data_IF_170082652310
#
_entry.id   IF_170082652310
#
_cell.length_a   1.000
_cell.length_b   1.000
_cell.length_c   1.000
_cell.angle_alpha   90.00
_cell.angle_beta   90.00
_cell.angle_gamma   90.00
#
_symmetry.space_group_name_H-M   'P 1'
#
loop_
_entity.id
_entity.type
_entity.pdbx_description
1 polymer ?
#
# COMPACT_ATOMS: atom_id res chain seq x y z
N UNK A 1 19.23 -13.16 20.13
CA UNK A 1 18.63 -11.77 19.57
C UNK A 1 19.51 -10.86 20.03
N UNK A 2 21.25 -10.76 20.26
CA UNK A 2 21.53 -9.84 21.27
C UNK A 2 22.05 -8.57 20.45
N UNK A 3 21.79 -8.62 19.28
CA UNK A 3 22.44 -7.62 18.16
C UNK A 3 21.40 -5.64 17.89
N UNK A 4 21.04 -5.31 18.83
CA UNK A 4 19.89 -4.52 18.52
C UNK A 4 19.95 -3.32 19.12
N UNK A 5 21.44 -3.36 19.96
CA UNK A 5 20.84 -2.26 21.25
C UNK A 5 22.45 -1.29 20.67
N UNK A 6 23.17 -0.88 19.55
CA UNK A 6 24.42 -0.20 19.68
C UNK A 6 24.62 0.12 18.35
N UNK A 7 24.19 0.35 17.06
CA UNK A 7 25.01 0.69 16.11
C UNK A 7 24.63 -0.63 14.78
N UNK A 8 23.60 -0.86 14.95
CA UNK A 8 23.43 -2.48 13.89
C UNK A 8 22.43 -2.35 12.79
N UNK A 9 22.69 -0.91 12.08
CA UNK A 9 22.11 -0.77 10.25
C UNK A 9 23.30 -1.64 10.11
N UNK A 10 24.30 -2.58 9.73
CA UNK A 10 25.16 -3.81 9.08
C UNK A 10 24.49 -4.43 9.22
N UNK A 11 23.61 -4.74 10.48
CA UNK A 11 23.30 -6.65 10.80
C UNK A 11 22.11 -6.23 10.80
N UNK A 12 21.18 -5.27 11.04
CA UNK A 12 20.14 -5.34 10.03
C UNK A 12 19.76 -5.46 8.65
N UNK A 13 21.02 -4.90 8.12
CA UNK A 13 21.40 -5.78 6.75
C UNK A 13 21.27 -6.70 5.92
N UNK A 14 22.55 -7.28 6.54
CA UNK A 14 22.72 -8.99 6.82
C UNK A 14 21.91 -9.13 7.14
N UNK A 15 20.71 -9.30 7.92
CA UNK A 15 19.89 -9.88 8.35
C UNK A 15 18.36 -10.36 7.06
N UNK A 16 18.56 -9.04 6.24
CA UNK A 16 17.87 -9.05 5.42
C UNK A 16 18.22 -9.88 4.27
N UNK A 17 19.78 -9.63 3.77
CA UNK A 17 20.24 -10.30 2.74
C UNK A 17 20.43 -11.25 2.78
N UNK A 18 20.37 -12.40 3.54
CA UNK A 18 20.27 -13.68 4.01
C UNK A 18 19.26 -15.01 4.36
N UNK A 19 18.14 -14.37 4.36
CA UNK A 19 16.80 -15.03 4.32
C UNK A 19 16.10 -14.55 5.41
N UNK A 20 14.74 -13.30 5.09
CA UNK A 20 14.20 -13.35 6.02
C UNK A 20 13.10 -14.01 6.48
N UNK A 21 13.35 -15.31 7.02
CA UNK A 21 11.76 -15.52 8.18
C UNK A 21 11.03 -14.39 8.29
N UNK A 22 9.90 -13.79 7.66
CA UNK A 22 9.27 -12.94 7.92
C UNK A 22 8.31 -12.84 9.48
N UNK A 23 7.99 -14.61 9.93
CA UNK A 23 7.40 -14.86 10.99
C UNK A 23 8.45 -14.45 12.29
N UNK A 24 9.90 -13.95 12.42
CA UNK A 24 10.56 -13.71 13.23
C UNK A 24 9.75 -13.08 14.38
N UNK A 25 8.95 -13.30 15.76
CA UNK A 25 9.00 -12.32 16.42
C UNK A 25 10.10 -12.47 17.37
N UNK A 26 10.42 -11.49 17.89
CA UNK A 26 11.28 -11.23 19.56
C UNK A 26 10.56 -11.63 20.64
N UNK A 27 11.19 -11.88 21.81
CA UNK A 27 10.30 -11.91 22.90
C UNK A 27 9.30 -11.09 23.46
N UNK A 28 9.25 -10.41 22.82
CA UNK A 28 8.43 -9.67 23.19
C UNK A 28 7.10 -9.31 22.06
N UNK A 29 6.77 -10.70 20.93
CA UNK A 29 5.88 -10.37 19.88
C UNK A 29 6.32 -9.15 18.48
N UNK A 30 7.59 -8.40 19.21
CA UNK A 30 7.53 -7.67 17.96
C UNK A 30 8.74 -8.07 16.35
N UNK A 31 7.77 -7.78 15.13
CA UNK A 31 8.77 -8.32 14.15
C UNK A 31 9.87 -7.29 13.94
N UNK A 32 10.47 -7.65 12.91
CA UNK A 32 11.36 -6.96 12.49
C UNK A 32 11.37 -5.40 11.77
N UNK A 33 10.24 -5.07 11.71
CA UNK A 33 9.54 -4.14 10.81
C UNK A 33 8.97 -2.89 12.37
N UNK A 34 8.56 -3.34 13.05
CA UNK A 34 8.02 -2.88 14.21
C UNK A 34 9.45 -2.45 14.95
N UNK A 35 10.66 -3.27 15.33
CA UNK A 35 12.10 -2.24 16.35
C UNK A 35 12.10 -1.51 15.05
N UNK A 36 12.42 -1.50 14.23
CA UNK A 36 12.94 -0.37 12.71
C UNK A 36 11.95 0.27 13.20
N UNK A 37 10.40 0.38 12.99
CA UNK A 37 9.60 1.79 12.81
C UNK A 37 9.99 2.57 14.26
N UNK A 38 10.21 1.45 15.45
CA UNK A 38 10.28 2.04 16.97
C UNK A 38 11.81 2.49 16.97
N UNK A 39 13.08 2.19 16.63
CA UNK A 39 14.56 2.30 16.57
C UNK A 39 15.22 2.95 15.55
N UNK A 40 14.68 2.73 14.97
CA UNK A 40 15.16 3.79 13.19
C UNK A 40 14.34 5.09 13.33
N UNK A 41 15.43 6.01 13.67
CA UNK A 41 14.87 7.55 13.36
C UNK A 41 15.95 7.66 12.38
N UNK A 42 15.61 6.75 10.95
CA UNK A 42 16.27 7.34 9.89
C UNK A 42 15.02 6.59 8.41
N UNK A 43 14.77 7.98 7.93
CA UNK A 43 13.79 7.90 6.83
C UNK A 43 14.08 6.98 5.51
N UNK A 44 15.53 6.73 5.27
CA UNK A 44 16.10 5.71 4.18
C UNK A 44 15.85 4.52 4.89
N UNK A 45 15.28 3.87 5.94
CA UNK A 45 15.29 2.21 5.86
C UNK A 45 13.64 2.12 5.86
N UNK A 46 12.99 3.11 6.23
CA UNK A 46 11.74 2.95 5.98
C UNK A 46 10.98 2.89 4.62
N UNK A 47 11.55 4.39 3.93
CA UNK A 47 11.26 4.25 2.58
C UNK A 47 11.71 2.96 1.65
N UNK A 48 12.92 2.14 1.75
CA UNK A 48 13.12 0.79 1.61
C UNK A 48 12.39 -0.20 1.55
N UNK A 49 12.04 0.07 3.48
CA UNK A 49 11.21 -1.34 3.62
C UNK A 49 9.44 -0.96 3.18
N UNK A 50 9.43 0.31 2.99
CA UNK A 50 7.90 0.42 2.44
C UNK A 50 7.68 0.37 0.64
N UNK A 51 9.05 0.12 0.01
CA UNK A 51 9.05 -0.38 -1.41
C UNK A 51 9.22 -1.91 -1.43
N UNK A 52 9.40 -2.85 -0.52
CA UNK A 52 9.54 -3.89 0.00
C UNK A 52 8.91 -4.88 0.58
N UNK A 53 7.71 -4.04 1.50
CA UNK A 53 6.31 -4.79 2.03
C UNK A 53 5.46 -4.34 0.85
N UNK A 54 4.36 -5.15 0.90
CA UNK A 54 2.93 -4.72 0.47
C UNK A 54 2.29 -4.18 1.87
N UNK A 55 2.96 -3.59 2.01
CA UNK A 55 1.89 -2.56 3.01
C UNK A 55 0.79 -1.83 2.85
N UNK A 56 -0.45 -2.90 3.09
CA UNK A 56 -1.61 -2.45 3.34
C UNK A 56 -2.29 -1.13 1.57
N UNK A 57 -2.20 -1.90 0.94
CA UNK A 57 -2.32 -0.92 -0.12
C UNK A 57 -3.73 -0.27 -0.13
N UNK A 58 -4.12 0.96 0.15
CA UNK A 58 -4.86 1.66 0.42
C UNK A 58 -5.99 1.47 -0.64
N UNK A 59 -5.57 1.57 -1.95
CA UNK A 59 -6.57 1.18 -3.07
C UNK A 59 -7.54 0.07 -2.96
N UNK A 60 -6.87 -1.43 -2.05
CA UNK A 60 -7.04 -2.15 -2.08
C UNK A 60 -8.58 -2.29 -0.84
N UNK A 61 -7.71 -1.36 0.08
CA UNK A 61 -9.00 -0.86 1.60
C UNK A 61 -9.90 -0.33 1.28
N UNK A 62 -9.74 1.06 -0.09
CA UNK A 62 -11.22 1.36 -0.64
C UNK A 62 -11.95 0.78 -1.52
N UNK A 63 -11.18 -0.08 -2.31
CA UNK A 63 -11.86 -1.18 -3.21
C UNK A 63 -12.35 -1.87 -2.46
N UNK A 64 -11.97 -2.75 -1.07
CA UNK A 64 -12.89 -3.78 -0.30
C UNK A 64 -14.24 -2.72 0.52
N UNK A 65 -14.03 -1.70 0.82
CA UNK A 65 -15.24 -0.67 1.62
C UNK A 65 -16.20 -0.68 0.46
N UNK A 66 -15.69 -0.39 -0.74
CA UNK A 66 -16.83 -0.76 -2.06
C UNK A 66 -17.01 -2.08 -2.71
N UNK A 67 -16.86 -2.49 -1.80
CA UNK A 67 -17.37 -4.46 -2.59
C UNK A 67 -16.48 -4.43 -4.06
N UNK A 68 -15.29 -4.49 -4.79
CA UNK A 68 -14.87 -3.44 -5.51
C UNK A 68 -13.67 -4.22 -5.64
N UNK A 69 -13.52 -5.27 -4.45
CA UNK A 69 -12.21 -6.17 -4.34
C UNK A 69 -11.82 -7.07 -5.93
N UNK A 70 -12.83 -7.21 -6.45
CA UNK A 70 -12.20 -7.80 -7.68
C UNK A 70 -11.46 -7.32 -8.58
N UNK A 71 -11.27 -6.06 -9.12
CA UNK A 71 -10.80 -4.78 -9.82
C UNK A 71 -9.45 -4.50 -9.28
N UNK A 72 -9.23 -4.51 -7.96
CA UNK A 72 -7.70 -4.40 -7.75
C UNK A 72 -6.41 -4.87 -8.20
N UNK A 73 -6.68 -6.63 -8.60
CA UNK A 73 -5.54 -7.07 -9.59
C UNK A 73 -5.39 -6.34 -10.83
N UNK A 74 -6.30 -5.67 -11.40
CA UNK A 74 -6.69 -4.86 -12.79
C UNK A 74 -5.88 -3.71 -12.81
N UNK A 75 -6.51 -2.46 -11.97
CA UNK A 75 -5.47 -1.53 -11.38
C UNK A 75 -4.37 -1.77 -10.81
N UNK A 76 -3.77 -2.94 -10.27
CA UNK A 76 -2.28 -3.17 -9.84
C UNK A 76 -1.78 -3.43 -11.22
N UNK A 77 -1.96 -4.36 -11.99
CA UNK A 77 -1.34 -4.86 -13.02
C UNK A 77 -1.12 -3.39 -13.83
N UNK A 78 -1.78 -2.35 -14.07
CA UNK A 78 -1.75 -1.23 -14.60
C UNK A 78 -0.67 0.27 -13.87
N UNK A 79 0.06 -0.89 -12.29
CA UNK A 79 0.93 0.15 -11.53
C UNK A 79 -0.19 1.27 -11.34
N UNK A 80 -1.56 0.99 -10.87
CA UNK A 80 -2.18 2.23 -10.52
C UNK A 80 -2.33 2.30 -9.03
N UNK A 81 -1.98 3.02 -8.19
CA UNK A 81 -2.36 2.86 -6.78
C UNK A 81 -3.11 4.05 -6.64
N UNK A 82 -3.38 4.42 -5.40
CA UNK A 82 -4.21 5.75 -4.44
C UNK A 82 -3.93 6.84 -5.19
N UNK A 83 -3.19 7.26 -5.23
CA UNK A 83 -2.58 8.37 -5.82
C UNK A 83 -3.28 8.76 -7.38
N UNK A 84 -3.05 7.71 -7.55
CA UNK A 84 -2.87 7.48 -9.57
C UNK A 84 -5.01 7.29 -9.95
N UNK A 85 -5.21 6.65 -8.83
CA UNK A 85 -6.78 5.99 -8.95
C UNK A 85 -7.57 7.57 -8.79
N UNK A 86 -7.36 8.55 -7.56
CA UNK A 86 -7.94 9.51 -7.09
C UNK A 86 -7.97 10.79 -8.64
N UNK A 87 -6.93 10.64 -9.10
CA UNK A 87 -6.53 11.29 -10.96
C UNK A 87 -7.72 11.11 -11.84
N UNK A 88 -8.39 10.20 -11.28
CA UNK A 88 -9.05 9.02 -13.34
C UNK A 88 -10.23 10.03 -12.96
N UNK A 89 -10.84 10.25 -14.19
CA UNK A 89 -12.26 10.60 -14.26
C UNK A 89 -13.12 8.84 -15.37
N UNK A 90 -14.66 8.94 -14.99
CA UNK A 90 -15.19 7.61 -15.81
C UNK A 90 -14.75 7.25 -16.65
N UNK A 91 -14.01 8.19 -17.95
CA UNK A 91 -13.47 7.38 -18.85
C UNK A 91 -12.56 6.69 -18.71
N UNK A 92 -11.36 7.08 -17.81
CA UNK A 92 -10.14 6.08 -17.50
C UNK A 92 -10.38 4.99 -16.47
N UNK A 93 -11.10 4.99 -16.20
CA UNK A 93 -11.76 3.58 -15.71
C UNK A 93 -12.25 3.00 -16.44
N UNK A 94 -12.77 3.41 -17.47
CA UNK A 94 -13.40 2.49 -18.71
C UNK A 94 -12.11 2.00 -19.37
N UNK A 95 -11.27 2.86 -19.83
CA UNK A 95 -9.79 2.46 -21.01
C UNK A 95 -9.08 1.70 -19.54
N UNK A 96 -9.13 1.80 -18.08
CA UNK A 96 -8.29 0.92 -17.25
C UNK A 96 -9.11 -0.55 -17.24
N UNK A 97 -10.04 -0.46 -17.72
CA UNK A 97 -10.45 -2.29 -17.75
C UNK A 97 -11.85 -2.51 -16.73
N UNK A 98 -12.07 -1.13 -16.51
CA UNK A 98 -13.99 -1.23 -15.50
C UNK A 98 -15.03 -0.95 -16.19
N UNK A 99 -14.96 -1.87 -16.81
CA UNK A 99 -16.14 -2.06 -18.48
C UNK A 99 -17.45 -1.57 -18.22
N UNK A 100 -18.24 -2.38 -16.80
CA UNK A 100 -19.43 -2.01 -16.33
C UNK A 100 -19.66 -0.76 -15.51
N UNK A 101 -20.76 -0.36 -16.18
CA UNK A 101 -21.50 1.06 -15.51
C UNK A 101 -21.50 1.18 -14.20
N UNK A 102 -22.10 0.31 -13.72
CA UNK A 102 -22.19 0.25 -12.42
C UNK A 102 -20.99 0.55 -11.15
N UNK A 103 -19.99 -0.82 -11.65
CA UNK A 103 -18.68 -0.60 -10.88
C UNK A 103 -18.36 1.08 -11.16
N UNK A 104 -17.87 1.48 -12.18
CA UNK A 104 -17.62 2.51 -12.41
C UNK A 104 -17.92 3.85 -11.81
N UNK A 105 -19.14 3.93 -12.08
CA UNK A 105 -19.68 4.86 -11.17
C UNK A 105 -19.79 4.85 -9.70
N UNK A 106 -19.30 3.95 -9.12
CA UNK A 106 -19.13 3.43 -7.82
C UNK A 106 -17.65 4.36 -7.55
N UNK A 107 -16.80 3.41 -8.20
CA UNK A 107 -15.64 3.85 -8.18
C UNK A 107 -15.32 5.75 -8.41
N UNK A 108 -15.98 6.43 -9.28
CA UNK A 108 -15.72 7.44 -9.24
C UNK A 108 -16.61 8.54 -8.61
N UNK A 109 -18.06 8.06 -8.13
CA UNK A 109 -18.24 8.67 -7.29
C UNK A 109 -17.12 8.62 -5.60
N UNK A 110 -16.37 7.83 -5.67
CA UNK A 110 -15.52 7.47 -4.54
C UNK A 110 -14.59 8.46 -4.54
N UNK A 111 -13.76 8.51 -5.89
CA UNK A 111 -12.53 9.65 -6.46
C UNK A 111 -13.51 10.98 -5.81
N UNK A 112 -14.67 11.50 -6.49
CA UNK A 112 -15.23 12.60 -5.87
C UNK A 112 -15.47 12.97 -4.97
N UNK A 113 -15.63 11.97 -3.59
CA UNK A 113 -15.68 12.07 -2.31
C UNK A 113 -14.04 12.28 -1.77
N UNK A 114 -13.04 11.43 -2.56
CA UNK A 114 -11.37 11.92 -2.23
C UNK A 114 -11.14 13.17 -2.79
N UNK A 115 -11.83 13.77 -3.67
CA UNK A 115 -10.96 15.13 -3.67
C UNK A 115 -12.47 16.35 -3.02
N UNK A 116 -13.21 15.88 -2.50
CA UNK A 116 -13.78 16.81 -1.78
C UNK A 116 -14.66 17.84 -3.42
N UNK A 117 -15.10 17.29 -4.16
CA UNK A 117 -15.63 17.70 -4.94
C UNK A 117 -17.24 17.05 -5.27
N UNK A 118 -18.29 18.05 -5.36
CA UNK A 118 -19.29 17.29 -5.84
C UNK A 118 -19.33 16.47 -6.69
N UNK A 119 -20.29 15.47 -6.75
CA UNK A 119 -20.29 14.74 -8.51
C UNK A 119 -21.65 15.60 -9.36
N UNK A 120 -20.77 15.97 -10.42
CA UNK A 120 -21.96 16.37 -11.30
C UNK A 120 -22.31 15.11 -12.43
N UNK A 121 -23.25 14.75 -12.21
CA UNK A 121 -24.18 13.97 -13.02
C UNK A 121 -24.58 14.94 -14.06
N UNK A 122 -23.60 14.77 -15.47
CA UNK A 122 -23.99 15.09 -16.98
C UNK A 122 -25.44 14.33 -17.39
#
# INVERSE_FOLDING_TARGET
MLACSNGAQNIIQILFKYNPDKEMLNQNEESAEDIIIKYSRRSSLVTLLQLQTPHSDALAKLLHELSLDKYYPVLRTQQIGLNEFSRMNEQDLKDAGITLLGPRRKMYLAICKLKGEEYKKD
#
